data_IF_547931468762
#
_entry.id   IF_547931468762
#
_cell.length_a   1.000
_cell.length_b   1.000
_cell.length_c   1.000
_cell.angle_alpha   90.00
_cell.angle_beta   90.00
_cell.angle_gamma   90.00
#
_symmetry.space_group_name_H-M   'P 1'
#
loop_
_entity.id
_entity.type
_entity.pdbx_description
1 polymer ?
#
# COMPACT_ATOMS: atom_id res chain seq x y z
N UNK A 1 -15.09 8.43 12.22
CA UNK A 1 -13.42 9.18 12.43
C UNK A 1 -12.31 7.55 12.68
N UNK A 2 -13.32 6.86 12.60
CA UNK A 2 -12.15 5.31 12.72
C UNK A 2 -11.29 4.95 12.15
N UNK A 3 -11.76 5.16 10.42
CA UNK A 3 -10.68 5.09 9.30
C UNK A 3 -9.37 5.74 9.16
N UNK A 4 -9.53 7.12 9.57
CA UNK A 4 -8.44 7.83 9.66
C UNK A 4 -7.79 7.53 11.49
N UNK A 5 -8.26 7.49 12.38
CA UNK A 5 -7.34 6.52 13.27
C UNK A 5 -6.35 5.46 13.04
N UNK A 6 -7.58 4.67 12.72
CA UNK A 6 -6.40 3.25 11.98
C UNK A 6 -5.28 3.24 10.60
N UNK A 7 -5.73 4.57 9.62
CA UNK A 7 -4.75 4.35 8.82
C UNK A 7 -3.34 5.61 9.29
N UNK A 8 -3.61 6.29 10.45
CA UNK A 8 -2.63 6.89 10.85
C UNK A 8 -1.89 8.09 10.14
N UNK A 9 -3.04 9.18 9.71
CA UNK A 9 -2.77 10.22 8.45
C UNK A 9 -1.10 10.43 8.45
N UNK A 10 -0.25 10.62 7.65
CA UNK A 10 1.22 10.86 7.46
C UNK A 10 1.62 11.90 6.04
N UNK A 11 2.20 12.57 5.98
CA UNK A 11 3.05 13.85 4.95
C UNK A 11 1.95 14.83 5.11
N UNK A 12 1.58 14.83 3.35
CA UNK A 12 0.64 15.94 2.96
C UNK A 12 -0.74 15.50 3.33
N UNK A 13 -0.95 14.71 4.35
CA UNK A 13 -2.50 14.75 5.16
C UNK A 13 -2.20 15.64 6.84
N UNK A 14 -1.55 16.44 6.68
CA UNK A 14 -1.14 17.32 7.82
C UNK A 14 -2.89 18.06 8.49
N UNK A 15 -3.40 18.66 7.36
CA UNK A 15 -4.17 19.60 7.75
C UNK A 15 -5.39 18.24 8.45
N UNK A 16 -5.27 16.87 8.21
CA UNK A 16 -6.45 15.73 8.41
C UNK A 16 -5.70 15.52 10.17
N UNK A 17 -4.98 15.25 9.81
CA UNK A 17 -4.40 15.28 11.26
C UNK A 17 -4.37 15.98 12.71
N UNK A 18 -4.24 17.13 12.39
CA UNK A 18 -4.80 18.59 12.91
C UNK A 18 -6.02 18.80 13.24
N UNK A 19 -7.21 17.89 12.70
CA UNK A 19 -8.17 17.90 12.74
C UNK A 19 -8.85 16.66 13.74
N UNK A 20 -7.92 15.82 13.57
CA UNK A 20 -8.16 14.30 14.27
C UNK A 20 -7.48 14.56 15.71
N UNK A 21 -6.72 15.45 15.72
CA UNK A 21 -6.04 15.68 16.93
C UNK A 21 -6.85 16.81 17.62
N UNK A 22 -7.23 17.69 17.19
CA UNK A 22 -8.61 18.48 17.71
C UNK A 22 -9.50 17.53 18.66
N UNK A 23 -10.30 16.31 18.03
CA UNK A 23 -11.31 15.59 18.27
C UNK A 23 -10.70 14.20 19.64
N UNK A 24 -9.26 14.16 19.26
CA UNK A 24 -8.71 13.08 20.12
C UNK A 24 -7.10 13.69 20.57
N UNK A 25 -6.56 14.56 21.87
CA UNK A 25 -5.63 15.03 21.98
C UNK A 25 -4.99 13.73 22.28
N UNK A 26 -5.07 12.36 22.37
CA UNK A 26 -3.82 11.61 22.57
C UNK A 26 -2.97 11.09 21.52
N UNK A 27 -3.49 11.46 20.22
CA UNK A 27 -3.47 11.16 18.72
C UNK A 27 -1.90 11.43 18.59
N UNK A 28 -1.04 10.10 18.46
CA UNK A 28 0.52 10.32 18.21
C UNK A 28 0.84 10.27 16.58
N UNK A 29 1.44 11.51 16.14
CA UNK A 29 1.76 11.42 14.75
C UNK A 29 2.62 9.79 14.37
N UNK A 30 2.42 9.59 13.00
CA UNK A 30 2.56 8.46 13.03
C UNK A 30 4.09 8.76 12.66
N UNK A 31 5.43 8.29 12.91
CA UNK A 31 6.53 8.08 12.57
C UNK A 31 6.63 7.64 11.64
N UNK A 32 5.84 6.46 11.15
CA UNK A 32 6.29 5.60 9.88
C UNK A 32 6.52 5.72 8.88
N UNK A 33 6.17 7.06 8.33
CA UNK A 33 6.21 7.58 6.94
C UNK A 33 7.22 6.76 5.93
N UNK A 34 8.63 6.18 6.22
CA UNK A 34 9.26 5.41 5.26
C UNK A 34 8.96 4.18 5.26
N UNK A 35 7.78 3.11 5.80
CA UNK A 35 7.26 1.97 5.87
C UNK A 35 5.99 2.42 4.75
N UNK A 36 5.10 3.22 5.26
CA UNK A 36 3.92 3.64 4.75
C UNK A 36 4.37 3.81 2.82
N UNK A 37 5.56 4.46 2.78
CA UNK A 37 6.10 4.62 1.55
C UNK A 37 6.25 3.89 0.85
N UNK A 38 7.51 2.66 1.14
CA UNK A 38 7.66 1.55 0.53
C UNK A 38 6.27 0.55 -0.18
N UNK A 39 5.08 0.25 1.01
CA UNK A 39 3.79 0.09 0.76
C UNK A 39 3.41 0.53 -0.43
N UNK A 40 3.51 1.61 -0.60
CA UNK A 40 2.92 2.38 -1.92
C UNK A 40 3.38 2.27 -2.83
N UNK A 41 4.91 2.31 -3.28
CA UNK A 41 5.92 2.25 -3.96
C UNK A 41 5.94 0.35 -4.56
N UNK A 42 5.17 -0.48 -3.81
CA UNK A 42 5.19 -1.82 -4.13
C UNK A 42 3.87 -2.19 -4.47
N UNK A 43 2.68 -0.80 -4.42
CA UNK A 43 1.39 -1.25 -4.18
C UNK A 43 1.34 -0.33 -6.44
N UNK A 44 2.38 0.80 -6.52
CA UNK A 44 2.24 1.39 -7.79
C UNK A 44 3.08 -0.08 -8.53
N UNK A 45 3.55 -0.89 -8.26
CA UNK A 45 4.48 -2.09 -8.94
C UNK A 45 3.42 -3.37 -9.60
N UNK A 46 2.87 -3.57 -8.56
CA UNK A 46 1.58 -4.66 -8.22
C UNK A 46 0.57 -3.99 -9.10
N UNK A 47 0.55 -2.61 -9.31
CA UNK A 47 -0.83 -2.24 -10.22
C UNK A 47 0.15 -2.16 -11.70
N UNK A 48 1.46 -2.05 -11.79
CA UNK A 48 1.89 -2.10 -13.25
C UNK A 48 1.88 -3.07 -13.74
N UNK A 49 2.38 -4.61 -12.83
CA UNK A 49 2.18 -5.84 -13.47
C UNK A 49 0.16 -6.78 -13.84
N UNK A 50 -0.45 -5.66 -13.12
CA UNK A 50 -1.47 -6.48 -13.28
C UNK A 50 -1.64 -5.58 -15.04
N UNK A 51 -1.51 -4.28 -15.26
CA UNK A 51 -1.32 -3.59 -16.71
C UNK A 51 -0.92 -4.03 -17.52
N UNK A 52 0.42 -4.67 -17.57
CA UNK A 52 1.26 -5.72 -18.62
C UNK A 52 1.01 -7.07 -18.47
N UNK A 53 0.27 -7.38 -18.06
CA UNK A 53 0.28 -9.02 -17.90
C UNK A 53 -0.99 -9.45 -18.88
N UNK A 54 -2.29 -8.32 -19.29
CA UNK A 54 -3.28 -8.55 -20.50
C UNK A 54 -2.65 -8.36 -21.71
N UNK A 55 -1.35 -7.39 -21.92
CA UNK A 55 -0.50 -7.08 -22.89
C UNK A 55 0.26 -8.06 -23.61
N UNK A 56 0.84 -8.88 -22.37
CA UNK A 56 1.48 -10.08 -22.53
C UNK A 56 1.43 -11.35 -23.20
N UNK A 57 -0.10 -11.36 -22.53
CA UNK A 57 -1.14 -12.27 -23.28
C UNK A 57 -1.21 -12.05 -24.47
N UNK A 58 -1.77 -10.83 -24.82
CA UNK A 58 -2.19 -11.13 -26.65
C UNK A 58 -0.79 -10.66 -27.08
N UNK A 59 0.60 -10.27 -27.31
CA UNK A 59 1.97 -10.73 -27.38
C UNK A 59 2.35 -11.89 -27.54
N UNK A 60 1.72 -12.97 -26.56
CA UNK A 60 1.76 -14.35 -26.96
C UNK A 60 3.50 -15.02 -26.14
N UNK A 61 3.76 -14.33 -25.31
CA UNK A 61 5.01 -13.88 -24.72
C UNK A 61 4.78 -14.49 -22.95
N UNK A 62 4.87 -16.34 -23.44
CA UNK A 62 4.94 -16.75 -21.95
C UNK A 62 6.04 -16.80 -21.07
N UNK A 63 7.67 -16.59 -21.30
CA UNK A 63 8.31 -16.27 -20.40
C UNK A 63 8.09 -14.60 -20.05
N UNK A 64 7.97 -13.53 -19.93
CA UNK A 64 7.56 -12.38 -19.37
C UNK A 64 5.83 -12.82 -18.66
N UNK A 65 5.16 -13.43 -18.81
CA UNK A 65 3.62 -13.16 -18.54
C UNK A 65 4.22 -13.96 -17.47
N UNK A 66 4.69 -14.90 -17.24
CA UNK A 66 5.55 -15.86 -16.13
C UNK A 66 6.06 -15.40 -15.10
N UNK A 67 7.00 -14.20 -15.31
CA UNK A 67 7.63 -13.17 -14.91
C UNK A 67 6.89 -12.30 -14.32
N UNK A 68 5.61 -11.59 -14.66
CA UNK A 68 5.27 -10.44 -14.29
C UNK A 68 3.92 -11.75 -12.99
N UNK A 69 3.31 -12.75 -13.54
CA UNK A 69 2.17 -13.27 -12.67
C UNK A 69 2.74 -13.18 -11.16
N UNK A 70 4.20 -14.18 -11.12
CA UNK A 70 5.03 -14.59 -10.27
C UNK A 70 5.65 -13.31 -9.23
N UNK A 71 6.02 -11.98 -9.92
CA UNK A 71 5.88 -10.86 -9.83
C UNK A 71 4.94 -10.20 -9.08
N UNK A 72 3.89 -10.54 -9.33
CA UNK A 72 2.00 -9.93 -8.78
C UNK A 72 1.98 -10.80 -7.57
N UNK A 73 2.41 -12.11 -7.40
CA UNK A 73 2.08 -13.03 -6.28
C UNK A 73 3.02 -12.72 -5.12
N UNK A 74 4.08 -12.14 -5.79
CA UNK A 74 5.18 -11.77 -4.29
C UNK A 74 4.71 -10.41 -3.88
N UNK A 75 3.96 -9.50 -4.85
CA UNK A 75 3.62 -8.41 -4.01
C UNK A 75 2.99 -8.26 -3.40
N UNK A 76 1.97 -9.51 -3.98
CA UNK A 76 0.18 -9.14 -3.17
C UNK A 76 0.87 -10.09 -1.76
N UNK A 77 1.55 -10.95 -1.47
CA UNK A 77 2.09 -11.32 -0.64
C UNK A 77 2.84 -10.59 0.69
N UNK A 78 3.73 -9.66 -0.42
CA UNK A 78 4.67 -8.75 0.77
C UNK A 78 3.10 -7.19 1.27
N UNK A 79 2.63 -7.12 0.65
CA UNK A 79 0.98 -6.29 1.00
C UNK A 79 0.27 -6.88 2.13
N UNK A 80 -0.22 -8.08 1.82
CA UNK A 80 -0.79 -8.49 1.99
C UNK A 80 -0.07 -8.84 4.09
N UNK A 81 1.50 -9.07 4.22
CA UNK A 81 1.84 -9.42 5.34
C UNK A 81 2.44 -7.46 6.10
N UNK A 82 2.78 -6.68 5.45
CA UNK A 82 3.49 -5.25 5.66
C UNK A 82 2.53 -4.84 5.87
N UNK A 83 1.30 -4.60 4.83
CA UNK A 83 0.27 -3.70 5.29
C UNK A 83 -1.08 -4.29 5.90
N UNK A 84 -1.63 -5.14 5.39
CA UNK A 84 -2.90 -5.81 5.79
C UNK A 84 -3.31 -5.77 6.97
N UNK A 85 -2.21 -7.12 6.94
CA UNK A 85 -2.21 -8.05 8.30
C UNK A 85 -1.63 -7.01 9.62
N UNK A 86 -1.05 -5.59 9.43
CA UNK A 86 -0.27 -4.48 10.80
C UNK A 86 -1.73 -3.56 10.80
N UNK A 87 -2.70 -3.76 9.54
CA UNK A 87 -4.21 -2.74 9.86
C UNK A 87 -5.27 -3.21 10.88
N UNK A 88 -5.48 -4.65 10.66
CA UNK A 88 -5.81 -4.96 11.65
C UNK A 88 -5.90 -5.69 13.07
N UNK A 89 -4.61 -5.43 13.50
CA UNK A 89 -4.09 -5.34 14.92
C UNK A 89 -3.42 -3.96 15.67
N UNK A 90 -4.01 -2.78 14.73
CA UNK A 90 -3.96 -1.45 15.08
C UNK A 90 -5.31 -0.59 15.61
#
# INVERSE_FOLDING_TARGET
MNFYRTTRPWGFWQPIHDRVVAEDPAFTRNRNFKRDMVNVTVGIVWQLCLTIVPLYVVMKQGFPLAVAVVLLLLTTAFLKRNWYDKLENA
#
